data_IF_782924544379
#
_entry.id   IF_782924544379
#
_cell.length_a   1.000
_cell.length_b   1.000
_cell.length_c   1.000
_cell.angle_alpha   90.00
_cell.angle_beta   90.00
_cell.angle_gamma   90.00
#
_symmetry.space_group_name_H-M   'P 1'
#
loop_
_entity.id
_entity.type
_entity.pdbx_description
1 polymer ?
#
# COMPACT_ATOMS: atom_id res chain seq x y z
N UNK A 1 -37.82 -18.69 -29.84
CA UNK A 1 -37.01 -17.97 -30.11
C UNK A 1 -36.30 -17.90 -31.83
N UNK A 2 -36.25 -16.95 -32.10
CA UNK A 2 -35.82 -16.66 -33.71
C UNK A 2 -34.16 -16.87 -33.74
N UNK A 3 -33.71 -17.89 -34.56
CA UNK A 3 -32.17 -18.09 -34.81
C UNK A 3 -31.29 -16.84 -34.81
N UNK A 4 -31.66 -15.78 -35.76
CA UNK A 4 -31.33 -14.41 -35.84
C UNK A 4 -31.03 -14.30 -34.07
N UNK A 5 -31.98 -13.91 -33.04
CA UNK A 5 -31.49 -13.83 -32.08
C UNK A 5 -30.64 -14.66 -31.03
N UNK A 6 -30.60 -15.41 -31.19
CA UNK A 6 -29.67 -16.49 -30.62
C UNK A 6 -28.17 -16.55 -31.34
N UNK A 7 -28.02 -16.05 -32.07
CA UNK A 7 -26.80 -15.96 -33.22
C UNK A 7 -26.17 -14.08 -32.45
N UNK A 8 -27.13 -13.40 -32.48
CA UNK A 8 -26.71 -11.80 -31.93
C UNK A 8 -26.07 -12.09 -30.01
N UNK A 9 -27.05 -13.26 -29.51
CA UNK A 9 -26.48 -13.21 -28.00
C UNK A 9 -25.28 -14.27 -27.86
N UNK A 10 -24.59 -15.02 -28.91
CA UNK A 10 -24.21 -15.54 -28.80
C UNK A 10 -22.53 -14.40 -29.16
N UNK A 11 -23.08 -13.79 -30.05
CA UNK A 11 -22.25 -12.51 -30.62
C UNK A 11 -21.96 -11.74 -29.16
N UNK A 12 -22.28 -11.18 -28.45
CA UNK A 12 -22.30 -10.84 -27.53
C UNK A 12 -21.94 -11.17 -26.33
N UNK A 13 -21.93 -12.40 -26.21
CA UNK A 13 -21.60 -13.06 -25.03
C UNK A 13 -20.27 -13.43 -25.24
N UNK A 14 -19.65 -13.62 -26.77
CA UNK A 14 -18.32 -13.45 -27.13
C UNK A 14 -17.44 -12.30 -26.93
N UNK A 15 -18.18 -10.97 -27.18
CA UNK A 15 -17.87 -9.74 -27.20
C UNK A 15 -17.60 -9.55 -25.51
N UNK A 16 -18.13 -9.98 -24.77
CA UNK A 16 -18.32 -9.41 -23.37
C UNK A 16 -16.98 -10.27 -22.54
N UNK A 17 -16.82 -11.57 -23.38
CA UNK A 17 -15.85 -12.54 -22.67
C UNK A 17 -14.37 -12.15 -23.27
N UNK A 18 -14.73 -11.23 -24.51
CA UNK A 18 -13.14 -10.94 -25.16
C UNK A 18 -12.62 -9.39 -24.84
N UNK A 19 -13.79 -8.73 -24.50
CA UNK A 19 -13.49 -7.24 -23.68
C UNK A 19 -12.70 -8.05 -21.84
N UNK A 20 -13.50 -9.17 -20.98
CA UNK A 20 -13.06 -9.12 -19.88
C UNK A 20 -11.84 -9.79 -20.27
N UNK A 21 -11.27 -10.68 -21.13
CA UNK A 21 -10.33 -11.21 -20.94
C UNK A 21 -9.42 -9.96 -21.70
N UNK A 22 -9.14 -9.42 -22.45
CA UNK A 22 -7.99 -8.17 -22.52
C UNK A 22 -8.26 -7.12 -21.52
N UNK A 23 -9.44 -6.95 -20.75
CA UNK A 23 -9.29 -6.10 -19.54
C UNK A 23 -8.34 -6.56 -18.40
N UNK A 24 -8.27 -7.41 -18.48
CA UNK A 24 -7.64 -8.29 -17.27
C UNK A 24 -5.81 -8.26 -18.31
N UNK A 25 -5.57 -7.49 -19.18
CA UNK A 25 -4.16 -7.81 -19.28
C UNK A 25 -3.52 -6.19 -19.98
N UNK A 26 -3.95 -5.36 -18.79
CA UNK A 26 -2.95 -4.31 -18.83
C UNK A 26 -1.86 -4.34 -17.92
N UNK A 27 -1.10 -3.97 -17.97
CA UNK A 27 0.63 -4.15 -17.15
C UNK A 27 0.41 -3.04 -16.21
N UNK A 28 -0.03 -2.75 -15.09
CA UNK A 28 -0.72 -2.15 -14.40
C UNK A 28 -0.21 -2.72 -12.76
N UNK A 29 0.95 -3.29 -12.53
CA UNK A 29 1.37 -4.17 -11.52
C UNK A 29 1.53 -3.08 -10.09
N UNK A 30 0.83 -2.72 -9.92
CA UNK A 30 0.46 -2.24 -8.98
C UNK A 30 -0.10 -3.05 -7.54
N UNK A 31 0.89 -4.10 -7.14
CA UNK A 31 0.49 -4.82 -6.59
C UNK A 31 -0.53 -4.15 -5.16
N UNK A 32 -1.37 -4.89 -4.60
CA UNK A 32 -2.36 -4.19 -3.26
C UNK A 32 -1.65 -4.95 -2.33
N UNK A 33 -1.30 -4.40 -1.17
CA UNK A 33 -0.65 -5.47 -0.14
C UNK A 33 -1.90 -5.87 0.62
N UNK A 34 -1.74 -7.01 0.77
CA UNK A 34 -3.47 -8.13 1.56
C UNK A 34 -3.48 -7.97 3.15
N UNK A 35 -3.98 -8.20 3.29
CA UNK A 35 -4.09 -8.47 5.03
C UNK A 35 -4.20 -9.94 5.35
N UNK A 36 -2.94 -10.13 5.52
CA UNK A 36 -2.98 -11.53 6.32
C UNK A 36 -3.68 -12.30 6.96
N UNK A 37 -4.47 -13.32 7.12
CA UNK A 37 -5.39 -13.98 8.44
C UNK A 37 -4.13 -14.58 8.97
N UNK A 38 -3.67 -15.07 9.90
CA UNK A 38 -2.30 -15.35 11.10
C UNK A 38 -2.99 -17.20 10.37
N UNK A 39 -1.89 -17.68 9.03
CA UNK A 39 -1.01 -19.03 9.06
C UNK A 39 -0.11 -18.84 9.77
N UNK A 40 0.33 -20.05 10.29
CA UNK A 40 1.79 -20.34 11.04
C UNK A 40 3.19 -20.09 10.26
N UNK A 41 3.69 -18.99 10.42
CA UNK A 41 4.72 -18.72 9.93
C UNK A 41 6.52 -19.42 10.20
N UNK A 42 7.27 -19.98 9.35
CA UNK A 42 8.27 -21.27 9.99
C UNK A 42 9.01 -19.65 10.77
N UNK A 43 9.83 -19.99 11.65
CA UNK A 43 10.84 -19.07 12.23
C UNK A 43 11.77 -18.78 11.25
N UNK A 44 11.84 -17.19 10.61
CA UNK A 44 12.99 -16.95 10.02
C UNK A 44 13.74 -15.59 10.84
N UNK A 45 14.52 -15.96 11.31
CA UNK A 45 15.44 -14.45 11.56
C UNK A 45 15.22 -13.40 10.80
N UNK A 46 14.42 -12.46 11.58
CA UNK A 46 13.78 -11.27 11.15
C UNK A 46 14.96 -10.69 11.07
N UNK A 47 15.12 -9.89 9.56
CA UNK A 47 16.43 -8.72 9.57
C UNK A 47 16.01 -7.16 9.57
N UNK A 48 16.87 -6.80 9.98
CA UNK A 48 16.92 -5.40 10.63
C UNK A 48 17.37 -4.21 9.44
N UNK A 49 16.66 -3.17 9.51
CA UNK A 49 16.45 -2.10 8.37
C UNK A 49 17.64 -1.51 8.96
N UNK A 50 18.68 -1.10 7.80
CA UNK A 50 19.73 -0.18 7.40
C UNK A 50 18.78 1.33 7.20
N UNK A 51 18.53 1.23 6.11
CA UNK A 51 17.53 2.72 5.78
C UNK A 51 16.75 2.26 5.22
N UNK A 52 15.32 3.46 4.75
CA UNK A 52 14.31 3.47 4.35
C UNK A 52 13.86 5.01 3.77
N UNK A 53 13.67 4.82 2.39
CA UNK A 53 12.89 5.89 1.67
C UNK A 53 11.64 5.01 1.27
N UNK A 54 10.27 6.33 2.00
CA UNK A 54 9.30 5.98 1.53
C UNK A 54 8.75 7.09 0.79
N UNK A 55 7.61 7.44 -0.51
CA UNK A 55 6.59 8.10 -0.66
C UNK A 55 5.11 7.32 -0.52
N UNK A 56 4.33 8.23 -0.53
CA UNK A 56 3.05 7.63 -0.72
C UNK A 56 2.14 8.83 -1.53
N UNK A 57 1.04 8.19 -2.19
CA UNK A 57 -0.01 9.04 -2.84
C UNK A 57 -1.48 8.31 -2.75
N UNK A 58 -1.98 9.85 -2.14
CA UNK A 58 -3.33 9.68 -2.15
C UNK A 58 -4.07 10.47 -3.43
N UNK A 59 -5.45 9.70 -3.60
CA UNK A 59 -6.07 10.08 -4.78
C UNK A 59 -7.34 10.50 -3.90
N UNK A 60 -7.65 12.02 -4.64
CA UNK A 60 -8.63 13.06 -3.72
C UNK A 60 -9.39 12.99 -4.89
N UNK A 61 -10.23 13.81 -4.62
CA UNK A 61 -11.76 13.86 -5.90
C UNK A 61 -11.37 13.51 -7.22
N UNK A 62 -12.06 13.02 -8.02
CA UNK A 62 -11.70 13.40 -9.24
C UNK A 62 -10.44 12.44 -9.87
N UNK A 63 -9.94 11.71 -8.58
CA UNK A 63 -8.54 11.22 -9.26
C UNK A 63 -7.33 11.67 -8.84
N UNK A 64 -7.59 13.51 -8.36
CA UNK A 64 -6.33 14.13 -8.33
C UNK A 64 -5.42 13.23 -7.20
N UNK A 65 -4.03 13.46 -7.62
CA UNK A 65 -3.44 12.53 -7.21
C UNK A 65 -2.62 13.99 -6.32
N UNK A 66 -1.81 13.47 -4.99
CA UNK A 66 -1.23 14.02 -4.10
C UNK A 66 -0.18 13.00 -3.57
N UNK A 67 1.01 13.70 -3.80
CA UNK A 67 1.92 12.63 -3.11
C UNK A 67 2.77 13.55 -2.17
N UNK A 68 2.92 12.60 -1.21
CA UNK A 68 3.73 13.22 -0.45
C UNK A 68 5.01 12.20 0.63
N UNK A 69 5.63 12.52 1.68
CA UNK A 69 6.48 11.59 2.41
C UNK A 69 6.54 12.10 3.49
N UNK A 70 6.87 10.93 4.67
CA UNK A 70 7.26 11.95 5.95
C UNK A 70 9.14 12.39 6.00
N UNK A 71 9.08 13.73 6.23
CA UNK A 71 10.37 14.41 6.61
C UNK A 71 11.41 13.53 7.53
N UNK A 72 10.86 13.05 8.69
CA UNK A 72 11.96 12.21 9.57
C UNK A 72 10.41 11.05 9.61
N UNK A 73 12.00 9.89 9.33
CA UNK A 73 11.51 8.52 9.85
C UNK A 73 12.83 8.02 10.63
N UNK A 74 13.05 7.20 11.51
CA UNK A 74 13.63 6.66 12.36
C UNK A 74 13.44 4.95 12.03
N UNK A 75 14.49 4.29 11.68
CA UNK A 75 15.17 2.63 11.75
C UNK A 75 15.53 2.44 13.10
N UNK A 76 15.04 1.10 13.76
CA UNK A 76 15.92 0.72 14.91
C UNK A 76 15.23 -1.02 15.46
N UNK A 77 16.11 -1.91 14.48
CA UNK A 77 16.22 -3.04 14.04
C UNK A 77 15.10 -3.65 12.98
N UNK A 78 13.87 -4.18 13.48
CA UNK A 78 12.91 -4.58 12.65
C UNK A 78 11.82 -3.48 12.65
N UNK A 79 12.13 -2.41 13.36
CA UNK A 79 10.60 -1.23 13.24
C UNK A 79 11.36 0.12 12.59
N UNK A 80 10.06 0.42 11.77
CA UNK A 80 10.25 2.10 11.13
C UNK A 80 9.21 2.79 11.74
N UNK A 81 10.10 3.83 12.03
CA UNK A 81 8.78 4.90 12.94
C UNK A 81 8.75 6.44 11.85
N UNK A 82 7.38 6.33 11.31
CA UNK A 82 7.11 7.62 10.87
C UNK A 82 6.94 8.54 11.59
N UNK A 83 7.26 10.18 11.71
CA UNK A 83 6.89 10.95 12.82
C UNK A 83 5.60 11.64 12.13
N UNK A 84 4.23 11.36 12.36
CA UNK A 84 3.31 11.58 11.84
C UNK A 84 2.85 13.75 11.08
N UNK A 85 3.48 14.13 12.59
CA UNK A 85 3.51 16.02 12.25
C UNK A 85 4.84 15.93 11.40
N UNK A 86 5.45 15.12 10.86
CA UNK A 86 6.62 15.80 9.19
C UNK A 86 5.88 15.14 8.09
N UNK A 87 4.39 14.77 7.75
CA UNK A 87 4.65 14.96 6.83
C UNK A 87 4.24 15.99 5.92
N UNK A 88 4.87 15.67 4.46
CA UNK A 88 5.08 16.89 3.71
C UNK A 88 4.57 16.11 2.37
N UNK A 89 3.61 17.57 1.39
CA UNK A 89 3.22 17.05 0.26
C UNK A 89 3.63 18.40 -0.28
N UNK A 90 4.30 19.31 -0.28
CA UNK A 90 4.48 20.61 -0.70
C UNK A 90 3.60 21.28 -0.85
N UNK A 91 2.50 20.93 0.33
CA UNK A 91 1.01 21.66 0.04
C UNK A 91 0.47 22.02 1.68
N UNK A 92 0.89 23.26 1.97
CA UNK A 92 1.04 23.49 3.91
C UNK A 92 -0.39 23.17 4.13
N UNK A 93 -1.34 23.63 3.59
CA UNK A 93 -3.08 23.10 3.83
C UNK A 93 -3.34 22.07 3.68
N UNK A 94 -2.45 21.27 3.15
CA UNK A 94 -3.17 19.39 2.95
C UNK A 94 -1.97 18.98 3.94
N UNK A 95 -1.51 19.38 4.07
CA UNK A 95 -0.36 18.62 5.28
C UNK A 95 -0.57 18.41 6.32
N UNK A 96 -1.26 20.49 6.56
CA UNK A 96 -2.21 20.76 8.38
C UNK A 96 -3.45 19.88 8.21
N UNK A 97 -3.97 19.55 7.26
CA UNK A 97 -5.44 18.84 6.75
C UNK A 97 -4.85 17.11 7.11
N UNK A 98 -4.02 16.95 6.35
CA UNK A 98 -3.76 15.12 7.07
C UNK A 98 -3.66 15.32 8.18
N UNK A 99 -2.89 16.40 9.21
CA UNK A 99 -2.39 16.24 10.77
C UNK A 99 -4.35 16.00 11.63
N UNK A 100 -5.28 16.49 11.09
CA UNK A 100 -6.60 16.81 11.10
C UNK A 100 -7.10 15.37 11.81
N UNK A 101 -8.07 16.01 12.80
CA UNK A 101 -8.67 14.75 13.27
C UNK A 101 -9.55 13.83 11.87
N UNK A 102 -9.74 14.63 10.74
CA UNK A 102 -10.26 13.59 10.17
C UNK A 102 -9.53 13.08 9.59
N UNK A 103 -7.98 12.70 9.49
CA UNK A 103 -6.99 12.20 8.82
C UNK A 103 -6.11 11.41 10.26
N UNK A 104 -5.01 11.47 10.31
CA UNK A 104 -3.91 11.28 11.37
C UNK A 104 -4.12 11.57 12.33
N UNK A 105 -5.01 12.66 13.29
CA UNK A 105 -4.66 13.06 14.03
C UNK A 105 -3.52 13.64 14.93
N UNK A 106 -2.41 14.03 14.52
CA UNK A 106 -1.35 14.15 14.60
C UNK A 106 -0.76 14.19 16.01
N UNK A 107 -1.38 15.10 17.03
CA UNK A 107 -1.93 15.22 18.34
C UNK A 107 -1.86 14.06 18.85
N UNK A 108 -2.63 13.40 18.53
CA UNK A 108 -3.29 12.30 19.38
C UNK A 108 -2.16 11.16 19.19
N UNK A 109 -1.80 11.12 17.82
CA UNK A 109 -1.03 9.49 17.43
C UNK A 109 0.28 10.02 16.97
N UNK A 110 1.14 10.76 17.00
CA UNK A 110 2.38 11.03 16.82
C UNK A 110 3.15 10.58 16.14
N UNK A 111 2.94 9.18 15.84
CA UNK A 111 4.02 8.04 15.30
C UNK A 111 3.14 7.17 14.18
N UNK A 112 3.20 6.80 13.33
CA UNK A 112 3.16 5.02 12.68
C UNK A 112 4.09 4.61 12.40
N UNK A 113 3.90 3.29 12.55
CA UNK A 113 5.20 2.35 12.95
C UNK A 113 4.64 0.98 11.79
N UNK A 114 5.83 0.53 11.09
CA UNK A 114 5.77 -0.80 10.80
C UNK A 114 7.27 -1.40 11.11
N UNK A 115 6.11 -2.81 11.59
CA UNK A 115 7.45 -4.00 11.97
C UNK A 115 7.98 -4.80 11.07
N UNK A 116 8.86 -4.87 10.79
CA UNK A 116 8.85 -6.02 10.29
C UNK A 116 8.90 -7.54 11.08
N UNK A 117 8.39 -8.72 10.29
CA UNK A 117 7.99 -10.35 10.63
C UNK A 117 9.07 -11.06 10.11
N UNK A 118 8.79 -10.92 8.70
CA UNK A 118 9.67 -11.68 7.66
C UNK A 118 10.18 -11.23 6.39
N UNK A 119 10.98 -12.22 6.04
CA UNK A 119 11.11 -11.51 4.20
C UNK A 119 11.51 -12.52 3.56
N UNK A 120 11.13 -13.70 3.28
CA UNK A 120 11.37 -14.99 1.84
C UNK A 120 11.77 -14.12 0.66
N UNK A 121 12.84 -14.66 0.39
CA UNK A 121 13.53 -13.92 -1.28
C UNK A 121 12.99 -15.30 -1.99
N UNK A 122 13.22 -15.03 -3.58
CA UNK A 122 12.74 -16.28 -4.03
C UNK A 122 13.01 -15.73 -5.67
N UNK A 123 13.85 -15.93 -6.35
CA UNK A 123 14.47 -15.50 -7.65
C UNK A 123 14.37 -13.90 -8.09
N UNK A 124 15.31 -13.46 -7.03
CA UNK A 124 15.75 -11.94 -6.82
C UNK A 124 13.82 -10.87 -6.97
N UNK A 125 12.84 -11.95 -6.02
CA UNK A 125 11.71 -11.21 -5.48
C UNK A 125 11.46 -11.44 -4.18
N UNK A 126 11.17 -10.89 -2.84
CA UNK A 126 11.05 -11.11 -1.40
C UNK A 126 9.42 -10.25 -0.85
N UNK A 127 9.04 -11.49 -0.86
CA UNK A 127 7.88 -11.16 -0.36
C UNK A 127 7.74 -10.66 1.35
N UNK A 128 7.24 -9.61 1.48
CA UNK A 128 7.58 -9.10 2.87
C UNK A 128 6.26 -9.20 3.55
N UNK A 129 6.56 -9.46 4.90
CA UNK A 129 5.68 -9.05 5.69
C UNK A 129 5.67 -8.61 7.28
N UNK A 130 4.98 -7.87 7.38
CA UNK A 130 4.59 -7.03 8.84
C UNK A 130 3.65 -6.54 9.00
N UNK A 131 3.67 -6.06 10.19
CA UNK A 131 2.47 -5.27 10.99
C UNK A 131 2.76 -3.71 10.58
N UNK A 132 1.71 -2.86 10.24
CA UNK A 132 1.51 -1.94 10.02
C UNK A 132 0.83 -1.28 11.31
N UNK A 133 1.10 -0.05 12.26
CA UNK A 133 0.06 0.57 13.46
C UNK A 133 0.34 1.95 12.72
N UNK A 134 -0.91 2.34 12.59
CA UNK A 134 -1.66 4.15 12.11
C UNK A 134 -3.04 4.54 13.28
N UNK A 135 -2.73 5.14 13.73
CA UNK A 135 -3.28 5.47 15.36
C UNK A 135 -3.69 4.09 16.05
N UNK A 136 -4.81 3.95 16.33
CA UNK A 136 -5.09 2.44 17.14
C UNK A 136 -5.45 1.42 16.47
N UNK A 137 -5.07 1.34 15.23
CA UNK A 137 -5.43 0.33 14.47
C UNK A 137 -4.04 -0.55 13.96
N UNK A 138 -3.96 -1.66 14.27
CA UNK A 138 -2.35 -2.52 13.67
C UNK A 138 -3.32 -3.42 12.59
N UNK A 139 -2.44 -3.20 11.68
CA UNK A 139 -3.12 -4.74 10.37
C UNK A 139 -1.51 -5.14 10.08
N UNK A 140 -1.85 -6.77 9.96
CA UNK A 140 -0.41 -7.27 9.42
C UNK A 140 -0.86 -7.33 7.17
N UNK A 141 0.47 -6.52 6.92
CA UNK A 141 0.20 -6.34 5.69
C UNK A 141 1.23 -7.17 4.65
N UNK A 142 1.51 -7.41 3.38
CA UNK A 142 2.81 -8.31 2.97
C UNK A 142 2.05 -7.35 1.76
N UNK A 143 3.89 -7.39 0.81
CA UNK A 143 3.79 -6.79 -0.31
C UNK A 143 4.85 -7.50 -0.57
N UNK A 144 5.81 -7.41 -2.22
CA UNK A 144 6.22 -7.75 -2.70
C UNK A 144 7.84 -6.85 -3.05
N UNK A 145 8.64 -6.97 -2.78
CA UNK A 145 9.61 -6.11 -3.26
C UNK A 145 10.41 -7.12 -4.02
N UNK A 146 11.15 -5.85 -5.28
CA UNK A 146 12.49 -6.45 -5.97
C UNK A 146 13.50 -6.52 -5.04
N UNK A 147 14.27 -7.76 -5.47
CA UNK A 147 15.92 -7.31 -4.44
C UNK A 147 16.79 -7.22 -5.60
N UNK A 148 17.67 -6.04 -4.84
CA UNK A 148 18.76 -5.52 -5.73
C UNK A 148 19.67 -5.83 -4.30
N UNK A 149 20.40 -4.43 -4.94
CA UNK A 149 21.21 -3.58 -3.83
C UNK A 149 20.37 -3.16 -2.68
N UNK A 150 19.41 -3.15 -2.94
CA UNK A 150 17.83 -2.72 -1.81
C UNK A 150 16.55 -3.25 -2.38
N UNK A 151 15.71 -3.56 -1.24
CA UNK A 151 14.53 -4.09 -1.57
C UNK A 151 13.43 -2.68 -2.26
N UNK A 152 13.05 -2.82 -3.16
CA UNK A 152 12.02 -1.82 -3.86
C UNK A 152 10.76 -2.13 -4.28
N UNK A 153 9.80 -1.19 -4.69
CA UNK A 153 8.95 -1.51 -5.54
C UNK A 153 7.70 -0.50 -4.70
N UNK A 154 6.42 -1.00 -5.40
CA UNK A 154 5.17 -0.37 -5.11
C UNK A 154 4.01 -1.20 -4.33
N UNK A 155 3.07 -0.67 -4.11
CA UNK A 155 2.28 -1.42 -3.66
C UNK A 155 0.77 -0.65 -3.23
N UNK A 156 -0.26 -0.98 -3.65
CA UNK A 156 -1.86 -0.18 -2.97
C UNK A 156 -2.04 -0.75 -1.68
N UNK A 157 -2.06 0.02 -0.90
CA UNK A 157 -2.13 -0.11 0.46
C UNK A 157 -3.92 0.44 0.84
N UNK A 158 -4.88 -0.57 1.10
CA UNK A 158 -6.01 -0.08 1.86
C UNK A 158 -6.08 0.44 2.92
N UNK A 159 -6.53 1.59 2.99
CA UNK A 159 -6.96 2.58 4.34
C UNK A 159 -7.68 1.76 5.21
N UNK A 160 -9.23 1.33 4.82
CA UNK A 160 -10.26 0.72 5.63
C UNK A 160 -9.94 0.54 7.03
N UNK A 161 -8.98 -0.60 6.81
CA UNK A 161 -8.84 -1.06 8.58
C UNK A 161 -7.86 -0.15 9.35
N UNK A 162 -7.93 1.19 9.00
CA UNK A 162 -6.52 2.60 9.41
C UNK A 162 -7.81 3.24 10.00
N UNK A 163 -8.96 2.79 10.17
CA UNK A 163 -9.75 3.95 10.51
C UNK A 163 -9.83 5.31 10.08
N UNK A 164 -9.81 5.60 8.83
CA UNK A 164 -9.35 6.98 8.53
C UNK A 164 -11.11 7.59 7.82
N UNK A 165 -11.52 8.80 8.27
CA UNK A 165 -12.55 9.41 7.86
C UNK A 165 -12.16 10.01 6.42
N UNK A 166 -11.93 9.01 5.65
CA UNK A 166 -12.12 9.99 4.22
C UNK A 166 -13.57 9.97 3.88
N UNK A 167 -13.94 11.43 3.23
CA UNK A 167 -14.89 11.80 2.64
C UNK A 167 -14.59 12.33 1.59
N UNK A 168 -15.23 11.51 0.04
CA UNK A 168 -14.61 11.83 -1.26
C UNK A 168 -13.76 11.59 -1.46
N UNK A 169 -12.72 10.71 -0.84
CA UNK A 169 -10.91 10.34 -1.42
C UNK A 169 -11.06 8.86 -1.76
N UNK A 170 -10.39 8.11 -2.44
CA UNK A 170 -10.25 6.91 -2.77
C UNK A 170 -9.67 6.21 -1.28
N UNK A 171 -9.70 5.08 -0.72
CA UNK A 171 -8.98 4.42 0.22
C UNK A 171 -8.15 3.60 0.22
N UNK A 172 -7.53 3.51 -1.36
CA UNK A 172 -6.56 3.41 -1.54
C UNK A 172 -5.46 4.26 -1.56
N UNK A 173 -4.01 3.87 -1.02
CA UNK A 173 -3.00 4.76 -1.28
C UNK A 173 -1.81 3.82 -1.82
N UNK A 174 -1.14 4.76 -2.77
CA UNK A 174 0.13 3.80 -3.32
C UNK A 174 1.06 4.01 -2.86
N UNK A 175 1.99 3.29 -2.06
CA UNK A 175 3.05 3.88 -1.16
C UNK A 175 4.13 3.24 -2.47
N UNK A 176 5.41 3.78 -2.38
CA UNK A 176 6.45 3.19 -3.12
C UNK A 176 7.80 3.60 -2.07
N UNK A 177 8.47 1.94 -1.74
CA UNK A 177 9.06 2.10 -1.15
C UNK A 177 10.98 1.69 -1.76
N UNK A 178 12.04 2.12 -0.87
CA UNK A 178 13.03 1.80 -0.80
C UNK A 178 13.65 1.42 0.19
N UNK A 179 14.04 0.52 0.58
CA UNK A 179 14.74 -0.03 2.20
C UNK A 179 15.84 -1.03 1.90
N UNK A 180 17.22 -0.88 2.72
CA UNK A 180 18.41 -1.93 2.85
C UNK A 180 18.06 -2.43 3.86
N UNK A 181 18.51 -3.97 4.12
CA UNK A 181 18.54 -4.49 5.10
C UNK A 181 19.76 -4.89 5.53
N UNK A 182 20.25 -5.31 6.82
CA UNK A 182 21.27 -6.51 7.21
C UNK A 182 21.38 -7.86 6.78
#
# INVERSE_FOLDING_TARGET
MNKKNIFIAVIIILAIGYLVFNYRSTPNNVEKASVVSSSEQKATTTPFFKSVDMTFTGFGPAGKKHEGKFATTTVSGSEIVFEMKSISTGIEKLDQHLCSEDFFTCEKFPQAKFVLKSVDVQNGRALIVGDLTVKDATQQISFMADEAENYSGEFMLDSKPLSFKFVGVDQNILIKYNFSLN
#
